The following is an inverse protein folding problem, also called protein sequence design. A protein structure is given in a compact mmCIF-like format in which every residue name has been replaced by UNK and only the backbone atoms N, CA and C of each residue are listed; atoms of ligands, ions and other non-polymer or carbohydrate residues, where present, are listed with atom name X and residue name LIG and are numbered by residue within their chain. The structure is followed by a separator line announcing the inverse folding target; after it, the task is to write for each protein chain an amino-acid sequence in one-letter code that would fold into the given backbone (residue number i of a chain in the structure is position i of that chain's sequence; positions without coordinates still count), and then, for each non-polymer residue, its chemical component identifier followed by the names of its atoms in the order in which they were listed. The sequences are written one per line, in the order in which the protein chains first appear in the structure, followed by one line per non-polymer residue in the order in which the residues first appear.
data_IF_969346311226
#
_entry.id   IF_969346311226
#
_cell.length_a   1.000
_cell.length_b   1.000
_cell.length_c   1.000
_cell.angle_alpha   90.00
_cell.angle_beta   90.00
_cell.angle_gamma   90.00
#
_symmetry.space_group_name_H-M   'P 1'
#
loop_
_entity.id
_entity.type
_entity.pdbx_description
1 polymer ?
#
# COMPACT_ATOMS: atom_id res chain seq x y z
N UNK A 1 -61.34 -25.05 -17.31
CA UNK A 1 -60.44 -25.63 -16.37
C UNK A 1 -58.93 -26.17 -17.42
N UNK A 2 -59.71 -27.37 -18.16
CA UNK A 2 -58.18 -27.86 -18.75
C UNK A 2 -57.36 -27.06 -19.51
N UNK A 3 -57.71 -26.06 -20.19
CA UNK A 3 -56.31 -25.11 -20.27
C UNK A 3 -54.87 -24.17 -19.66
N UNK A 4 -55.85 -24.01 -18.39
CA UNK A 4 -55.03 -23.60 -17.09
C UNK A 4 -53.81 -25.09 -16.73
N UNK A 5 -54.77 -25.99 -16.70
CA UNK A 5 -53.69 -27.37 -16.25
C UNK A 5 -52.45 -27.75 -17.29
N UNK A 6 -53.22 -27.38 -18.56
CA UNK A 6 -51.90 -27.63 -19.84
C UNK A 6 -50.88 -26.76 -19.80
N UNK A 7 -51.28 -25.34 -19.22
CA UNK A 7 -50.29 -24.05 -19.29
C UNK A 7 -49.08 -24.59 -18.12
N UNK A 8 -50.25 -24.98 -16.88
CA UNK A 8 -48.84 -25.15 -15.83
C UNK A 8 -48.25 -26.78 -16.02
N UNK A 9 -48.48 -27.51 -16.54
CA UNK A 9 -48.17 -28.88 -16.96
C UNK A 9 -46.77 -28.42 -17.68
N UNK A 10 -47.42 -27.63 -18.67
CA UNK A 10 -45.76 -26.89 -20.06
C UNK A 10 -44.75 -25.86 -18.87
N UNK A 11 -45.36 -25.42 -18.10
CA UNK A 11 -44.59 -24.42 -16.84
C UNK A 11 -43.41 -25.68 -16.02
N UNK A 12 -44.07 -26.77 -15.46
CA UNK A 12 -43.21 -27.37 -15.23
C UNK A 12 -42.31 -28.45 -16.09
N UNK A 13 -42.65 -29.05 -17.06
CA UNK A 13 -41.77 -29.84 -17.70
C UNK A 13 -40.70 -28.53 -18.35
N UNK A 14 -40.95 -27.12 -18.38
CA UNK A 14 -39.72 -25.69 -18.86
C UNK A 14 -38.88 -26.29 -17.50
N UNK A 15 -39.07 -25.79 -16.69
CA UNK A 15 -38.61 -25.82 -15.53
C UNK A 15 -37.46 -26.78 -15.13
N UNK A 16 -38.24 -27.85 -15.12
CA UNK A 16 -37.20 -28.95 -14.99
C UNK A 16 -36.32 -29.33 -16.28
N UNK A 17 -36.39 -28.73 -17.70
CA UNK A 17 -35.87 -28.82 -18.40
C UNK A 17 -34.32 -27.86 -18.42
N UNK A 18 -35.03 -26.68 -17.51
CA UNK A 18 -34.21 -25.71 -17.37
C UNK A 18 -32.97 -26.33 -16.50
N UNK A 19 -33.64 -26.79 -15.35
CA UNK A 19 -32.85 -27.16 -13.99
C UNK A 19 -31.64 -28.37 -14.31
N UNK A 20 -32.19 -29.71 -15.20
CA UNK A 20 -31.60 -30.18 -16.13
C UNK A 20 -30.47 -30.65 -16.62
N UNK A 21 -30.22 -29.26 -17.58
CA UNK A 21 -29.59 -28.97 -18.48
C UNK A 21 -27.52 -28.61 -17.21
N UNK A 22 -26.68 -29.30 -17.93
CA UNK A 22 -25.38 -29.43 -17.25
C UNK A 22 -24.82 -28.00 -17.31
N UNK A 23 -24.50 -27.66 -16.17
CA UNK A 23 -23.39 -26.30 -15.78
C UNK A 23 -22.54 -25.73 -17.21
N UNK A 24 -22.23 -26.72 -17.53
CA UNK A 24 -21.20 -26.84 -18.70
C UNK A 24 -21.73 -26.64 -20.37
N UNK A 25 -23.40 -27.01 -20.27
CA UNK A 25 -24.20 -27.03 -21.42
C UNK A 25 -24.64 -25.32 -21.63
N UNK A 26 -24.86 -25.30 -20.34
CA UNK A 26 -25.27 -23.51 -19.83
C UNK A 26 -24.02 -22.89 -19.87
N UNK A 27 -22.93 -22.66 -20.04
CA UNK A 27 -21.86 -21.92 -20.36
C UNK A 27 -21.52 -21.93 -21.73
N UNK A 28 -21.73 -23.17 -22.43
CA UNK A 28 -22.02 -23.56 -23.93
C UNK A 28 -22.75 -22.50 -24.64
N UNK A 29 -24.23 -22.37 -24.05
CA UNK A 29 -25.16 -21.42 -25.36
C UNK A 29 -25.26 -20.51 -24.60
N UNK A 30 -24.92 -19.95 -23.37
CA UNK A 30 -25.32 -18.38 -23.06
C UNK A 30 -23.68 -18.11 -22.18
N UNK A 31 -22.67 -18.37 -22.42
CA UNK A 31 -21.53 -18.09 -21.93
C UNK A 31 -20.84 -17.12 -23.27
N UNK A 32 -21.18 -16.31 -23.09
CA UNK A 32 -20.09 -15.51 -24.05
C UNK A 32 -18.82 -15.93 -23.32
N UNK A 33 -17.85 -16.55 -23.88
CA UNK A 33 -16.44 -16.25 -23.47
C UNK A 33 -16.41 -15.01 -23.23
N UNK A 34 -16.40 -14.69 -21.84
CA UNK A 34 -15.87 -13.37 -21.29
C UNK A 34 -14.13 -13.58 -21.48
N UNK A 35 -13.45 -14.09 -22.15
CA UNK A 35 -12.03 -14.34 -21.98
C UNK A 35 -11.74 -13.96 -20.44
N UNK A 36 -11.41 -14.97 -19.53
CA UNK A 36 -10.86 -13.74 -18.28
C UNK A 36 -9.86 -13.26 -18.67
N UNK A 37 -9.81 -11.67 -18.09
CA UNK A 37 -8.36 -11.63 -18.64
C UNK A 37 -7.50 -11.96 -17.55
N UNK A 38 -6.52 -12.84 -18.52
CA UNK A 38 -5.52 -13.48 -18.00
C UNK A 38 -4.54 -12.71 -17.40
N UNK A 39 -4.38 -12.99 -16.17
CA UNK A 39 -4.19 -12.40 -15.13
C UNK A 39 -2.73 -12.00 -15.16
N UNK A 40 -2.03 -10.98 -15.73
CA UNK A 40 -0.56 -10.46 -16.21
C UNK A 40 0.08 -11.22 -14.89
N UNK A 41 0.74 -11.90 -15.23
CA UNK A 41 1.91 -12.23 -13.66
C UNK A 41 3.18 -11.61 -14.05
N UNK A 42 3.54 -9.93 -13.46
CA UNK A 42 4.32 -9.22 -13.60
C UNK A 42 5.87 -9.92 -12.77
N UNK A 43 6.51 -10.14 -13.18
CA UNK A 43 7.73 -10.20 -12.12
C UNK A 43 8.57 -8.73 -11.72
N UNK A 44 8.65 -7.80 -11.90
CA UNK A 44 9.11 -6.83 -11.55
C UNK A 44 7.78 -5.75 -11.16
N UNK A 45 8.17 -4.92 -9.95
CA UNK A 45 7.67 -4.08 -9.51
C UNK A 45 7.59 -2.90 -9.49
N UNK A 46 6.88 -1.41 -9.42
CA UNK A 46 7.14 -0.44 -8.73
C UNK A 46 6.34 -0.10 -7.45
N UNK A 47 6.61 1.03 -6.50
CA UNK A 47 5.70 1.05 -5.49
C UNK A 47 5.17 2.61 -5.62
N UNK A 48 3.94 2.59 -6.36
CA UNK A 48 3.45 4.17 -5.92
C UNK A 48 2.41 4.10 -4.65
N UNK A 49 2.32 5.54 -3.93
CA UNK A 49 1.36 5.76 -3.13
C UNK A 49 0.32 6.47 -3.21
N UNK A 50 -1.15 5.91 -3.55
CA UNK A 50 -2.11 6.23 -4.15
C UNK A 50 -3.18 6.32 -2.95
N UNK A 51 -4.41 6.72 -2.96
CA UNK A 51 -5.68 7.02 -2.15
C UNK A 51 -6.61 5.29 -2.11
N UNK A 52 -6.93 4.60 -1.09
CA UNK A 52 -7.93 3.91 -1.08
C UNK A 52 -8.71 4.17 -0.70
N UNK A 53 -10.13 3.44 -0.76
CA UNK A 53 -11.65 3.67 -0.62
C UNK A 53 -11.73 4.32 0.72
N UNK A 54 -11.00 4.12 1.76
CA UNK A 54 -11.40 4.70 2.66
C UNK A 54 -10.64 6.09 3.47
N UNK A 55 -9.90 6.95 1.63
CA UNK A 55 -9.36 7.82 1.87
C UNK A 55 -7.68 7.74 2.76
N UNK A 56 -7.61 6.33 2.78
CA UNK A 56 -6.01 6.45 3.38
C UNK A 56 -5.04 6.10 1.94
N UNK A 57 -3.97 7.48 2.12
CA UNK A 57 -2.40 6.63 1.47
C UNK A 57 -2.03 5.51 1.56
N UNK A 58 -1.80 4.90 0.77
CA UNK A 58 -1.35 3.23 0.28
C UNK A 58 -0.39 3.41 -0.85
N UNK A 59 0.64 2.38 -0.24
CA UNK A 59 1.71 1.89 -1.98
C UNK A 59 1.27 0.75 -1.88
N UNK A 60 1.51 0.60 -3.46
CA UNK A 60 0.81 -0.20 -4.52
C UNK A 60 2.31 -0.70 -4.46
N UNK A 61 2.35 -1.96 -4.86
CA UNK A 61 3.15 -2.72 -5.65
C UNK A 61 2.67 -2.63 -7.02
N UNK A 62 3.00 -1.61 -7.57
CA UNK A 62 2.10 -2.19 -9.59
C UNK A 62 3.39 -3.21 -10.05
N UNK A 63 2.45 -3.93 -10.58
CA UNK A 63 3.64 -5.05 -11.66
C UNK A 63 3.55 -3.90 -13.02
N UNK A 64 5.03 -4.55 -13.51
CA UNK A 64 5.26 -3.75 -14.46
C UNK A 64 5.88 -4.88 -15.29
N UNK A 65 6.14 -4.34 -16.71
CA UNK A 65 6.82 -5.42 -17.89
C UNK A 65 8.34 -5.11 -17.45
N UNK A 66 9.03 -4.05 -17.53
CA UNK A 66 10.48 -3.82 -17.27
C UNK A 66 10.57 -2.78 -16.39
N UNK A 67 11.31 -2.65 -15.88
CA UNK A 67 11.69 -1.39 -15.02
C UNK A 67 12.82 -0.76 -15.70
N UNK A 68 11.88 0.50 -16.47
CA UNK A 68 12.95 1.31 -16.95
C UNK A 68 14.63 2.18 -16.23
N UNK A 69 14.98 2.68 -16.97
CA UNK A 69 16.36 3.32 -16.91
C UNK A 69 15.92 4.51 -15.75
N UNK A 70 14.51 5.23 -16.44
CA UNK A 70 14.04 6.44 -15.87
C UNK A 70 13.03 5.91 -14.96
N UNK A 71 13.14 5.77 -13.57
CA UNK A 71 12.21 5.01 -12.64
C UNK A 71 11.32 6.11 -11.93
N UNK A 72 11.79 7.47 -12.59
CA UNK A 72 11.06 9.17 -12.04
C UNK A 72 9.65 8.75 -13.20
N UNK A 73 10.21 9.02 -14.39
CA UNK A 73 8.97 8.43 -15.93
C UNK A 73 7.70 7.65 -15.34
N UNK A 74 8.43 6.18 -15.20
CA UNK A 74 7.77 5.08 -15.21
C UNK A 74 6.95 5.34 -13.75
N UNK A 75 7.57 6.23 -12.41
CA UNK A 75 6.50 5.83 -11.54
C UNK A 75 5.60 7.35 -11.89
N UNK A 76 6.09 8.27 -12.36
CA UNK A 76 5.04 9.28 -12.47
C UNK A 76 3.93 9.09 -13.54
N UNK A 77 4.15 8.45 -14.66
CA UNK A 77 3.22 7.62 -15.42
C UNK A 77 2.35 6.48 -14.61
N UNK A 78 2.29 5.93 -13.60
CA UNK A 78 1.37 5.05 -12.70
C UNK A 78 0.81 5.98 -11.95
N UNK A 79 0.86 7.13 -11.54
CA UNK A 79 0.31 8.11 -10.81
C UNK A 79 -0.74 9.18 -11.87
N UNK A 80 -0.09 8.97 -13.22
CA UNK A 80 -1.12 9.51 -13.95
C UNK A 80 -1.43 9.49 -15.27
N UNK A 81 -1.16 8.91 -16.39
CA UNK A 81 -1.53 8.16 -17.58
C UNK A 81 -2.04 7.10 -17.22
N UNK A 82 -1.33 5.93 -16.52
CA UNK A 82 -1.77 4.60 -16.30
C UNK A 82 -2.88 4.33 -14.90
N UNK A 83 -2.75 5.32 -14.43
CA UNK A 83 -3.59 5.56 -12.95
C UNK A 83 -5.26 4.49 -13.28
N UNK A 84 -5.66 4.92 -14.39
CA UNK A 84 -6.73 4.05 -14.71
C UNK A 84 -6.58 2.38 -14.52
N UNK A 85 -5.40 1.88 -14.08
CA UNK A 85 -4.82 0.37 -14.30
C UNK A 85 -5.18 0.00 -12.91
N UNK A 86 -4.98 1.02 -11.90
CA UNK A 86 -5.10 0.54 -10.47
C UNK A 86 -6.05 -0.19 -10.60
N UNK A 87 -5.89 -0.89 -9.29
CA UNK A 87 -7.02 -2.20 -8.64
C UNK A 87 -8.00 -1.20 -8.28
N UNK A 88 -9.44 -1.93 -8.16
CA UNK A 88 -10.51 -1.19 -8.08
C UNK A 88 -10.42 -0.96 -6.58
N UNK A 89 -11.18 0.48 -6.21
CA UNK A 89 -11.10 1.17 -4.84
C UNK A 89 -9.68 1.90 -4.82
N UNK A 90 -8.82 2.09 -5.57
CA UNK A 90 -7.40 2.74 -5.56
C UNK A 90 -7.80 3.68 -7.04
N UNK A 91 -7.01 4.98 -6.11
CA UNK A 91 -6.59 5.91 -6.73
C UNK A 91 -5.92 6.83 -6.73
N UNK A 92 -5.38 7.21 -8.18
CA UNK A 92 -4.08 8.64 -7.81
C UNK A 92 -4.61 9.78 -7.02
N UNK A 93 -4.13 10.19 -6.46
CA UNK A 93 -4.40 11.99 -5.74
C UNK A 93 -3.88 12.87 -6.89
N UNK A 94 -3.15 12.66 -7.59
CA UNK A 94 -2.87 13.93 -8.30
C UNK A 94 -3.63 13.64 -9.86
N UNK A 95 -4.10 14.86 -9.97
CA UNK A 95 -4.62 14.94 -11.17
C UNK A 95 -4.57 14.00 -12.74
N UNK A 96 -5.16 13.73 -13.08
CA UNK A 96 -4.75 12.27 -14.55
C UNK A 96 -4.40 13.10 -15.50
N UNK A 97 -5.03 14.55 -15.67
CA UNK A 97 -4.37 15.12 -16.96
C UNK A 97 -2.98 16.13 -16.75
N UNK A 98 -2.41 15.89 -15.70
CA UNK A 98 -1.32 16.62 -15.19
C UNK A 98 -0.07 15.66 -15.96
N UNK A 99 0.40 16.69 -16.78
CA UNK A 99 2.13 16.55 -17.46
C UNK A 99 2.85 16.68 -16.56
N UNK A 100 4.50 15.83 -16.46
CA UNK A 100 5.15 16.42 -16.06
C UNK A 100 6.30 16.89 -17.54
N UNK A 101 6.44 18.49 -17.14
CA UNK A 101 7.31 19.21 -18.39
C UNK A 101 8.40 18.48 -18.21
N UNK A 102 8.96 19.01 -17.63
CA UNK A 102 10.37 18.05 -17.21
C UNK A 102 10.56 17.46 -15.46
N UNK A 103 11.46 17.15 -15.22
CA UNK A 103 12.34 17.56 -14.12
C UNK A 103 13.57 17.13 -13.77
N UNK A 104 14.32 17.84 -12.60
CA UNK A 104 15.60 17.73 -12.49
C UNK A 104 16.15 16.94 -10.68
N UNK A 105 17.29 16.22 -11.06
CA UNK A 105 17.32 15.54 -9.10
C UNK A 105 18.82 16.61 -9.47
N UNK A 106 18.94 17.46 -8.04
CA UNK A 106 19.92 18.69 -7.60
C UNK A 106 20.39 18.09 -6.45
N UNK A 107 21.36 17.72 -5.73
CA UNK A 107 21.98 17.70 -4.58
C UNK A 107 20.37 16.97 -3.82
N UNK A 108 20.08 16.04 -3.76
CA UNK A 108 19.19 14.85 -3.32
C UNK A 108 17.84 15.90 -3.17
N UNK A 109 17.41 16.73 -4.61
CA UNK A 109 16.21 17.22 -4.45
C UNK A 109 15.90 16.92 -5.81
N UNK A 110 14.82 16.63 -5.70
CA UNK A 110 14.22 16.46 -7.00
C UNK A 110 13.00 17.27 -7.26
N UNK A 111 13.17 18.28 -8.63
CA UNK A 111 12.69 19.04 -8.83
C UNK A 111 11.44 18.78 -10.01
N UNK A 112 10.23 18.75 -9.84
CA UNK A 112 9.33 19.07 -10.91
C UNK A 112 8.91 19.94 -11.65
N UNK A 113 8.74 19.95 -12.93
CA UNK A 113 8.12 20.96 -13.58
C UNK A 113 6.73 20.70 -13.76
N UNK A 114 5.91 20.87 -13.46
CA UNK A 114 4.38 20.41 -13.66
C UNK A 114 3.69 20.79 -14.74
N UNK A 115 2.68 20.47 -14.97
CA UNK A 115 1.44 21.29 -15.89
C UNK A 115 0.21 22.17 -14.66
N UNK A 116 -0.15 23.14 -15.21
CA UNK A 116 -1.57 23.80 -14.40
C UNK A 116 -2.51 22.77 -13.76
N UNK A 117 -2.79 21.64 -14.48
CA UNK A 117 -4.00 20.30 -14.11
C UNK A 117 -3.66 20.37 -12.75
N UNK A 118 -1.99 20.14 -12.59
CA UNK A 118 -1.63 19.88 -11.29
C UNK A 118 -2.53 20.84 -10.05
N UNK A 119 -2.39 21.72 -10.39
CA UNK A 119 -3.64 22.70 -9.40
C UNK A 119 -5.16 22.02 -9.09
N UNK A 120 -5.42 21.31 -9.71
CA UNK A 120 -6.52 20.28 -9.60
C UNK A 120 -6.70 19.08 -8.48
N UNK A 121 -5.60 18.77 -8.32
CA UNK A 121 -5.12 17.50 -7.52
C UNK A 121 -5.81 17.22 -6.33
N UNK A 122 -5.50 16.68 -5.27
CA UNK A 122 -6.09 16.43 -4.31
C UNK A 122 -5.19 16.95 -3.14
N UNK A 123 -5.24 18.13 -3.07
CA UNK A 123 -4.85 19.00 -1.76
C UNK A 123 -3.12 17.99 -0.96
N UNK A 124 -3.88 17.59 0.21
CA UNK A 124 -2.80 17.29 1.12
C UNK A 124 -2.06 15.65 0.65
N UNK A 125 -3.18 14.71 -0.33
CA UNK A 125 -2.93 13.66 -0.68
C UNK A 125 -1.93 13.47 -1.71
N UNK A 126 -2.04 14.51 -2.25
CA UNK A 126 -0.76 14.70 -3.78
C UNK A 126 0.07 14.94 -3.31
N UNK A 127 0.35 15.79 -2.64
CA UNK A 127 1.79 16.24 -1.64
C UNK A 127 2.16 14.50 -0.96
N UNK A 128 1.35 14.02 -0.28
CA UNK A 128 1.81 12.84 0.20
C UNK A 128 2.25 11.84 -0.50
N UNK A 129 1.24 11.70 -1.41
CA UNK A 129 1.48 11.01 -3.28
C UNK A 129 3.05 11.09 -3.40
N UNK A 130 3.53 12.18 -3.59
CA UNK A 130 4.56 12.56 -4.26
C UNK A 130 5.76 12.23 -3.21
N UNK A 131 5.60 12.61 -1.90
CA UNK A 131 6.50 12.39 -1.05
C UNK A 131 6.71 11.11 -0.66
N UNK A 132 6.04 10.04 -0.29
CA UNK A 132 6.05 8.85 -0.25
C UNK A 132 6.14 7.92 -1.60
N UNK A 133 6.27 8.50 -2.96
CA UNK A 133 6.49 7.79 -4.07
C UNK A 133 7.68 7.54 -4.67
N UNK A 134 8.38 9.19 -4.76
CA UNK A 134 9.59 9.40 -5.00
C UNK A 134 10.90 9.69 -3.96
N UNK A 135 10.25 10.37 -2.40
CA UNK A 135 11.50 10.60 -2.15
C UNK A 135 12.30 9.02 -0.90
N UNK A 136 13.84 8.80 -1.40
CA UNK A 136 14.13 7.45 -1.06
C UNK A 136 15.75 7.92 -0.25
N UNK A 137 16.83 6.60 -0.50
CA UNK A 137 17.71 7.26 -0.44
C UNK A 137 18.50 8.65 -0.82
N UNK A 138 18.75 8.28 -2.13
CA UNK A 138 18.82 9.32 -2.87
C UNK A 138 18.10 10.55 -3.49
N UNK A 139 16.67 10.76 -2.77
CA UNK A 139 15.94 12.12 -3.04
C UNK A 139 15.14 12.38 -1.70
N UNK A 140 15.77 13.21 -0.93
CA UNK A 140 15.29 13.46 0.47
C UNK A 140 14.04 14.52 0.21
N UNK A 141 14.00 15.83 -0.60
CA UNK A 141 12.87 16.31 -0.85
C UNK A 141 12.72 16.79 -2.52
N UNK A 142 10.88 17.23 -2.18
CA UNK A 142 10.76 17.01 -3.59
C UNK A 142 10.27 19.01 -3.62
N UNK A 143 10.26 19.70 -4.99
CA UNK A 143 10.17 21.03 -5.09
C UNK A 143 8.87 20.77 -6.72
N UNK A 144 8.21 21.45 -6.27
CA UNK A 144 7.28 21.42 -7.81
C UNK A 144 7.03 22.86 -7.93
N UNK A 145 7.07 22.95 -9.44
CA UNK A 145 7.15 24.00 -10.00
C UNK A 145 5.95 24.14 -11.23
N UNK A 146 5.09 25.09 -11.22
CA UNK A 146 4.21 25.44 -12.41
C UNK A 146 4.70 26.71 -13.23
N UNK A 147 4.85 26.63 -14.48
CA UNK A 147 5.29 27.68 -15.29
C UNK A 147 6.26 28.35 -14.78
N UNK A 148 7.26 27.11 -14.25
CA UNK A 148 9.11 27.90 -13.58
C UNK A 148 8.59 28.82 -12.19
N UNK A 149 7.00 28.69 -11.88
CA UNK A 149 7.20 29.38 -10.22
C UNK A 149 6.96 27.95 -9.04
N UNK A 150 7.57 28.69 -8.33
CA UNK A 150 7.04 27.47 -6.87
C UNK A 150 6.05 27.35 -6.67
N UNK A 151 5.38 25.89 -6.37
CA UNK A 151 3.88 25.93 -5.60
C UNK A 151 4.49 25.61 -4.22
N UNK A 152 3.41 26.72 -3.45
CA UNK A 152 3.43 26.31 -1.87
C UNK A 152 2.32 26.38 -1.28
N UNK A 153 1.21 26.01 -2.05
CA UNK A 153 0.00 25.37 -1.98
C UNK A 153 -0.39 24.87 -2.54
N UNK A 154 -1.44 23.92 -2.25
CA UNK A 154 -2.32 22.74 -3.25
C UNK A 154 -3.84 22.79 -2.72
N UNK A 155 -4.30 23.16 -2.87
CA UNK A 155 -6.13 23.71 -2.59
C UNK A 155 -6.14 24.01 -0.79
N UNK A 156 -6.45 23.77 0.25
CA UNK A 156 -6.24 24.13 1.50
C UNK A 156 -5.03 23.82 1.85
N UNK A 157 -4.14 23.26 1.23
CA UNK A 157 -2.84 22.72 2.20
C UNK A 157 -1.56 23.46 2.05
N UNK A 158 -1.07 24.21 2.38
CA UNK A 158 -0.06 25.27 2.60
C UNK A 158 1.13 23.94 2.86
N UNK A 159 2.39 23.73 2.14
CA UNK A 159 3.56 23.23 2.46
C UNK A 159 5.05 24.17 2.30
N UNK A 160 5.91 23.93 2.86
CA UNK A 160 7.21 24.65 2.81
C UNK A 160 8.25 23.64 1.77
N UNK A 161 7.93 21.86 2.38
CA UNK A 161 8.78 21.14 1.87
C UNK A 161 8.17 20.12 1.51
N UNK A 162 8.49 19.06 0.46
CA UNK A 162 7.64 17.78 0.24
C UNK A 162 8.65 17.00 0.75
N UNK A 163 8.35 16.03 1.81
CA UNK A 163 9.26 15.10 1.86
C UNK A 163 8.41 13.95 2.97
N UNK A 164 9.60 12.95 3.44
CA UNK A 164 8.68 12.01 4.37
C UNK A 164 7.74 12.23 5.70
N UNK A 165 8.18 13.17 5.83
CA UNK A 165 7.80 13.72 7.06
C UNK A 165 6.43 14.42 7.14
N UNK A 166 6.01 14.65 5.91
CA UNK A 166 4.45 15.19 5.86
C UNK A 166 3.40 13.75 6.64
N UNK A 167 2.80 14.18 7.45
CA UNK A 167 1.95 13.32 8.15
C UNK A 167 0.95 12.65 7.77
N UNK A 168 0.71 11.03 7.65
CA UNK A 168 -0.26 10.61 6.49
C UNK A 168 -1.01 9.77 7.69
N UNK A 169 -2.19 8.96 7.33
CA UNK A 169 -2.93 8.03 8.00
C UNK A 169 -2.90 8.11 9.35
N UNK A 170 -2.90 9.38 10.20
CA UNK A 170 -2.09 9.23 11.35
C UNK A 170 -3.51 8.67 12.48
N UNK A 171 -3.47 7.70 13.56
CA UNK A 171 -4.13 6.98 14.80
C UNK A 171 -5.22 8.43 15.10
N UNK A 172 -6.21 8.35 15.32
CA UNK A 172 -7.31 9.43 15.35
C UNK A 172 -6.82 9.93 17.27
N UNK A 173 -6.85 8.86 17.65
CA UNK A 173 -6.31 8.97 19.30
C UNK A 173 -5.17 9.35 19.32
N UNK A 174 -4.13 9.03 18.78
CA UNK A 174 -2.47 9.59 19.13
C UNK A 174 -2.84 11.18 18.81
N UNK A 175 -3.80 12.03 18.15
CA UNK A 175 -3.73 13.23 18.05
C UNK A 175 -4.27 14.19 18.77
N UNK A 176 -4.86 13.10 20.14
CA UNK A 176 -4.93 13.96 21.53
C UNK A 176 -3.61 13.94 22.41
N UNK A 177 -2.61 13.03 22.43
CA UNK A 177 -1.86 13.57 22.77
C UNK A 177 -0.90 14.42 23.28
N UNK A 178 -0.56 15.00 24.23
CA UNK A 178 0.40 16.29 24.79
C UNK A 178 1.50 15.67 24.57
N UNK A 179 2.43 16.05 23.01
CA UNK A 179 3.26 15.42 22.46
C UNK A 179 4.39 16.20 21.73
N UNK A 180 5.46 15.86 21.52
CA UNK A 180 6.40 16.33 21.56
C UNK A 180 6.79 16.16 20.28
N UNK A 181 6.63 14.71 20.06
CA UNK A 181 7.51 13.35 18.94
C UNK A 181 6.25 12.90 18.27
N UNK A 182 6.83 13.20 16.82
CA UNK A 182 5.77 12.06 15.61
C UNK A 182 6.71 11.29 14.74
N UNK A 183 6.47 9.98 14.86
CA UNK A 183 6.99 8.66 14.01
C UNK A 183 6.16 7.94 13.30
N UNK A 184 6.92 7.89 11.71
CA UNK A 184 5.83 7.45 10.75
C UNK A 184 6.45 5.88 10.61
N UNK A 185 5.59 4.80 10.25
CA UNK A 185 5.73 3.64 10.92
C UNK A 185 4.87 3.38 9.62
N UNK A 186 5.52 2.28 8.55
CA UNK A 186 5.40 1.85 7.54
C UNK A 186 4.64 -0.04 7.78
N UNK A 187 3.78 0.20 7.74
CA UNK A 187 2.56 -1.63 8.09
C UNK A 187 2.81 -1.79 6.57
N UNK A 188 3.41 -3.43 6.51
CA UNK A 188 3.15 -4.28 5.33
C UNK A 188 1.82 -4.89 5.17
N UNK A 189 1.34 -5.08 4.61
CA UNK A 189 0.46 -6.03 4.36
C UNK A 189 0.13 -7.17 2.69
N UNK A 190 0.58 -7.49 2.98
CA UNK A 190 1.03 -8.66 1.51
C UNK A 190 1.99 -7.94 0.08
N UNK A 191 0.33 -7.03 -0.42
CA UNK A 191 0.84 -6.46 -2.01
C UNK A 191 0.86 -4.73 -1.60
N UNK A 192 0.73 -4.42 -0.27
CA UNK A 192 0.23 -2.84 -0.38
C UNK A 192 0.81 -2.92 1.08
N UNK A 193 1.73 -1.47 0.88
CA UNK A 193 2.45 -0.61 2.40
C UNK A 193 1.14 0.49 2.73
N UNK A 194 1.35 0.72 4.07
CA UNK A 194 0.86 1.53 4.87
C UNK A 194 1.64 2.28 6.01
N UNK A 195 1.58 3.75 5.38
CA UNK A 195 2.61 4.41 6.13
C UNK A 195 1.17 4.90 7.50
N UNK A 196 1.76 5.08 8.80
CA UNK A 196 0.72 5.55 9.68
C UNK A 196 1.77 6.52 10.43
N UNK A 197 1.27 7.61 10.62
CA UNK A 197 1.96 8.30 11.16
C UNK A 197 1.31 8.69 12.40
N UNK A 198 1.97 8.64 13.96
CA UNK A 198 1.38 8.48 15.52
C UNK A 198 2.13 9.84 16.47
N UNK A 199 1.35 10.00 17.09
CA UNK A 199 1.97 11.22 18.11
C UNK A 199 2.32 10.36 19.29
N UNK A 200 3.50 10.57 19.67
CA UNK A 200 3.62 9.84 21.19
C UNK A 200 4.65 11.00 22.00
N UNK A 201 4.87 11.12 23.47
CA UNK A 201 5.43 11.28 24.62
C UNK A 201 6.76 10.47 24.65
N UNK A 202 6.44 9.60 23.66
CA UNK A 202 8.03 8.45 24.35
C UNK A 202 9.31 9.13 23.67
N UNK A 203 10.46 8.87 24.60
CA UNK A 203 11.98 9.11 24.30
C UNK A 203 12.49 8.39 23.43
N UNK A 204 11.86 6.94 23.41
CA UNK A 204 12.74 5.38 23.09
C UNK A 204 11.86 5.43 21.82
N UNK A 205 12.18 6.29 20.59
CA UNK A 205 11.74 6.51 19.37
C UNK A 205 11.72 4.47 18.45
N UNK A 206 12.96 3.70 18.96
CA UNK A 206 12.99 2.44 18.63
C UNK A 206 12.10 1.30 19.41
N UNK A 207 11.93 1.71 20.76
CA UNK A 207 10.69 0.99 21.38
C UNK A 207 9.69 1.40 21.14
N UNK A 208 9.16 2.28 20.86
CA UNK A 208 7.62 2.74 20.50
C UNK A 208 7.55 2.18 19.28
N UNK A 209 8.39 2.32 18.00
CA UNK A 209 8.11 1.17 16.85
C UNK A 209 8.12 0.02 16.96
N UNK A 210 8.38 -0.90 17.90
CA UNK A 210 9.10 -2.08 17.96
C UNK A 210 7.30 -2.39 17.90
N UNK A 211 6.78 -1.69 18.64
CA UNK A 211 5.66 -2.05 20.03
C UNK A 211 4.43 -1.29 18.92
N UNK A 212 4.77 -0.70 18.14
CA UNK A 212 3.48 -0.71 17.07
C UNK A 212 3.31 -1.18 16.03
N UNK A 213 4.86 -1.66 15.52
CA UNK A 213 4.34 -2.86 14.40
C UNK A 213 4.04 -4.44 14.89
N UNK A 214 4.16 -4.55 16.21
CA UNK A 214 4.29 -5.96 16.59
C UNK A 214 2.37 -5.88 17.33
N UNK A 215 1.94 -4.89 17.79
CA UNK A 215 0.60 -4.96 17.91
C UNK A 215 -0.33 -4.63 16.96
N UNK A 216 -0.07 -3.90 15.83
CA UNK A 216 -0.71 -3.88 14.46
C UNK A 216 -0.44 -5.18 13.69
N UNK A 217 0.21 -6.39 13.84
CA UNK A 217 -0.22 -7.49 13.43
C UNK A 217 -0.09 -8.70 14.21
N UNK A 218 -0.27 -8.54 15.63
CA UNK A 218 -0.79 -9.46 16.43
C UNK A 218 -1.96 -9.20 16.96
N UNK A 219 -3.22 -10.11 17.00
CA UNK A 219 -4.12 -10.35 17.80
C UNK A 219 -4.24 -10.34 19.10
N UNK A 220 -2.87 -10.04 20.03
CA UNK A 220 -2.66 -10.25 21.36
C UNK A 220 -1.59 -9.34 21.93
N UNK A 221 -1.90 -8.72 22.93
CA UNK A 221 -0.97 -8.63 23.89
C UNK A 221 -0.23 -9.39 24.29
N UNK A 222 -0.20 -10.46 24.44
CA UNK A 222 1.09 -11.35 25.11
C UNK A 222 2.24 -11.37 24.63
N UNK A 223 3.16 -10.93 24.41
CA UNK A 223 4.69 -10.71 23.93
C UNK A 223 5.21 -10.16 24.50
N UNK A 224 6.57 -10.44 24.14
CA UNK A 224 7.77 -9.49 24.53
C UNK A 224 8.69 -9.66 23.90
N UNK A 225 9.78 -8.36 23.91
CA UNK A 225 10.89 -8.44 22.42
C UNK A 225 12.11 -7.68 23.53
N UNK A 226 13.13 -8.45 23.14
CA UNK A 226 14.67 -7.61 23.37
C UNK A 226 15.36 -7.52 22.21
N UNK A 227 16.10 -6.07 21.93
CA UNK A 227 16.48 -5.91 21.20
C UNK A 227 17.98 -5.46 21.47
N UNK A 228 18.78 -6.31 20.74
CA UNK A 228 20.13 -5.87 21.36
C UNK A 228 20.91 -5.49 19.73
N UNK A 229 21.84 -4.55 20.01
CA UNK A 229 22.31 -3.82 18.56
C UNK A 229 21.55 -4.21 17.29
N UNK A 230 21.81 -5.01 16.23
CA UNK A 230 21.06 -5.52 15.26
C UNK A 230 19.92 -6.34 15.00
N UNK A 231 19.84 -6.92 16.36
CA UNK A 231 19.25 -8.16 16.95
C UNK A 231 18.03 -7.98 17.47
N UNK A 232 16.92 -8.17 16.75
CA UNK A 232 15.72 -8.44 17.29
C UNK A 232 15.10 -9.71 17.83
N UNK A 233 14.70 -10.19 18.66
CA UNK A 233 14.12 -11.26 19.00
C UNK A 233 12.20 -10.74 19.88
N UNK A 234 11.51 -11.45 19.02
CA UNK A 234 10.53 -11.66 19.98
C UNK A 234 9.26 -12.79 20.02
N UNK A 235 9.52 -12.80 21.54
CA UNK A 235 8.89 -13.74 21.90
C UNK A 235 7.04 -13.73 22.24
N UNK A 236 6.09 -14.59 21.59
CA UNK A 236 4.95 -14.41 21.50
C UNK A 236 4.72 -15.50 22.73
N UNK A 237 3.37 -15.06 23.56
CA UNK A 237 3.24 -15.44 24.47
C UNK A 237 1.75 -17.03 24.36
N UNK A 238 1.18 -16.65 23.19
CA UNK A 238 0.17 -17.62 22.70
C UNK A 238 0.83 -18.36 21.56
N UNK A 239 0.00 -19.94 21.91
CA UNK A 239 0.56 -20.91 21.15
C UNK A 239 -0.25 -20.88 19.62
N UNK A 240 -0.76 -19.79 19.17
CA UNK A 240 -1.53 -19.54 18.11
C UNK A 240 -0.66 -19.29 17.22
N UNK A 241 -0.66 -19.93 16.14
CA UNK A 241 -0.02 -20.24 14.73
C UNK A 241 -0.45 -18.96 13.71
N UNK A 242 0.45 -18.15 14.11
CA UNK A 242 0.48 -16.70 12.89
C UNK A 242 0.34 -17.44 11.47
N UNK A 243 -0.83 -17.40 10.83
CA UNK A 243 -0.72 -17.18 9.30
C UNK A 243 0.69 -17.11 8.71
N UNK A 244 0.82 -17.53 7.60
CA UNK A 244 2.06 -17.51 6.68
C UNK A 244 2.05 -15.63 6.41
N UNK A 245 1.45 -15.27 6.30
CA UNK A 245 0.97 -13.91 5.81
C UNK A 245 1.04 -12.91 6.80
N UNK A 246 0.36 -13.12 7.62
CA UNK A 246 0.43 -11.91 9.02
C UNK A 246 2.25 -11.92 9.47
N UNK A 247 3.15 -13.49 9.48
CA UNK A 247 4.47 -13.58 10.01
C UNK A 247 5.04 -12.67 9.06
N UNK A 248 4.70 -12.87 7.88
CA UNK A 248 5.57 -11.81 6.74
C UNK A 248 5.38 -10.25 7.09
N UNK A 249 4.24 -10.25 7.11
CA UNK A 249 3.63 -9.01 7.22
C UNK A 249 4.47 -8.24 8.80
N UNK A 250 4.44 -8.93 9.65
CA UNK A 250 5.61 -8.51 10.91
C UNK A 250 6.64 -8.51 10.28
N UNK A 251 6.96 -9.57 9.99
CA UNK A 251 8.94 -9.52 9.72
C UNK A 251 9.11 -8.41 8.08
N UNK A 252 8.41 -8.25 7.64
CA UNK A 252 8.80 -7.25 6.83
C UNK A 252 8.19 -5.69 7.27
N UNK A 253 7.50 -5.70 8.05
CA UNK A 253 6.96 -4.13 8.82
C UNK A 253 8.72 -3.85 9.28
N UNK A 254 8.73 -4.66 10.18
CA UNK A 254 10.31 -4.99 10.83
C UNK A 254 10.94 -4.23 10.38
N UNK A 255 11.50 -5.06 9.17
CA UNK A 255 12.49 -4.71 8.36
C UNK A 255 12.61 -3.99 7.42
N UNK A 256 11.24 -3.05 7.13
CA UNK A 256 11.31 -1.92 6.64
C UNK A 256 11.09 -0.76 7.69
N UNK A 257 10.82 -0.42 8.49
CA UNK A 257 11.13 0.28 10.19
C UNK A 257 12.18 0.45 10.64
N UNK A 258 13.04 -0.99 10.94
CA UNK A 258 14.51 -0.89 11.54
C UNK A 258 15.33 -1.25 10.87
N UNK A 259 16.41 -0.43 11.43
CA UNK A 259 17.81 -1.46 10.98
C UNK A 259 18.26 -2.20 11.76
N UNK A 260 17.47 -3.69 11.58
CA UNK A 260 18.13 -4.82 12.07
C UNK A 260 18.37 -5.89 11.21
N UNK A 261 19.63 -6.50 11.19
CA UNK A 261 19.70 -7.66 9.94
C UNK A 261 19.57 -9.11 10.91
N UNK A 262 19.26 -8.78 12.41
CA UNK A 262 18.37 -10.60 12.72
C UNK A 262 17.23 -10.22 13.09
N UNK A 263 16.59 -11.03 13.07
CA UNK A 263 15.29 -11.69 13.58
C UNK A 263 14.98 -12.55 13.84
N UNK A 264 14.74 -12.66 15.19
CA UNK A 264 14.08 -14.10 15.20
C UNK A 264 12.88 -13.96 16.29
N UNK A 265 11.72 -14.58 15.68
CA UNK A 265 10.00 -14.97 16.20
C UNK A 265 10.18 -16.34 16.74
N UNK A 266 10.31 -15.83 17.96
CA UNK A 266 9.95 -17.40 19.09
C UNK A 266 7.95 -17.59 19.39
N UNK A 267 7.59 -18.66 19.13
CA UNK A 267 6.33 -19.16 19.88
C UNK A 267 6.78 -19.60 21.36
N UNK A 268 5.48 -20.34 22.02
CA UNK A 268 5.87 -21.15 23.43
C UNK A 268 6.99 -22.14 23.65
N UNK A 269 7.28 -23.07 22.30
CA UNK A 269 7.96 -24.19 22.65
C UNK A 269 8.82 -24.23 20.98
N UNK A 270 8.48 -23.01 20.15
CA UNK A 270 9.37 -23.49 18.95
C UNK A 270 9.65 -22.29 18.58
N UNK A 271 10.66 -21.80 17.16
CA UNK A 271 11.18 -20.60 16.77
C UNK A 271 10.53 -21.11 15.74
N UNK A 272 9.51 -19.62 15.07
CA UNK A 272 8.39 -19.69 14.42
C UNK A 272 9.10 -19.04 13.06
N UNK A 273 10.00 -18.24 13.25
CA UNK A 273 10.79 -17.32 12.30
C UNK A 273 12.58 -17.05 12.58
N UNK A 274 13.17 -16.93 11.66
CA UNK A 274 14.99 -16.54 12.11
C UNK A 274 14.85 -16.12 10.57
N UNK A 275 15.57 -14.84 10.58
CA UNK A 275 16.38 -14.45 9.79
C UNK A 275 17.16 -15.46 9.05
N UNK A 276 17.21 -15.64 8.05
CA UNK A 276 18.76 -16.14 7.00
C UNK A 276 19.82 -15.21 7.57
N UNK A 277 20.95 -15.76 8.11
CA UNK A 277 22.22 -15.17 8.56
C UNK A 277 22.87 -15.23 6.51
N UNK A 278 22.97 -13.70 6.44
CA UNK A 278 23.74 -13.73 5.41
C UNK A 278 25.56 -13.90 5.74
N UNK A 279 25.45 -15.35 5.34
CA UNK A 279 26.96 -15.94 5.46
C UNK A 279 27.66 -15.07 4.51
N UNK A 280 28.85 -14.24 5.04
CA UNK A 280 29.17 -13.49 4.31
C UNK A 280 30.00 -14.37 3.88
N UNK A 281 30.10 -13.88 2.41
CA UNK A 281 30.88 -14.42 1.47
C UNK A 281 32.05 -13.49 0.43
#
# INVERSE_FOLDING_TARGET
MKKKIIIIIVLIVLTITLVAIPKSTYQKLFGNKIDEPVEKIYTNHQIVYVMNSEQKLVGLKVGVEEIEDDQIVQKWDLLTKESTNLPTGYKSPINIDTKMIDYQINNEILTFNLSEEFLESNGKFAISSLAWTFCDEDIKEIVVLINNNIVSKLDDYEFTRINKEVCVNYEFESMFVYQTTTTTIIHHYDEYLIPVTYFHEDSDQCNFMIEKIISANLLTEDYDYTLEKESLVVNLGISELLTKNELNSLVDSIKYNLSVSNIVINGIETVIYKSESVDEL
#
